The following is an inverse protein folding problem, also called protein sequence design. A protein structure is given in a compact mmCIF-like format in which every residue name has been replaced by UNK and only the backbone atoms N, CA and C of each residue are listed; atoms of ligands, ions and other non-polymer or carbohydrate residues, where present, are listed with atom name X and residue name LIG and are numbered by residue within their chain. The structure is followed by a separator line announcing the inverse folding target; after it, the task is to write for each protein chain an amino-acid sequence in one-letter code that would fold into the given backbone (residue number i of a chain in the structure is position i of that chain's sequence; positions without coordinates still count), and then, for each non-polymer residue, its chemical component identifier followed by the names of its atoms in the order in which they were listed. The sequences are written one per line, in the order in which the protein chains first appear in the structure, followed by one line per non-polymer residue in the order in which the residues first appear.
data_IF_116658498778
#
_entry.id   IF_116658498778
#
_cell.length_a   1.000
_cell.length_b   1.000
_cell.length_c   1.000
_cell.angle_alpha   90.00
_cell.angle_beta   90.00
_cell.angle_gamma   90.00
#
_symmetry.space_group_name_H-M   'P 1'
#
loop_
_entity.id
_entity.type
_entity.pdbx_description
1 polymer ?
#
# COMPACT_ATOMS: atom_id res chain seq x y z
N UNK A 1 -45.90 31.87 44.95
CA UNK A 1 -44.92 31.04 45.37
C UNK A 1 -44.43 30.07 44.75
N UNK A 2 -43.73 30.06 44.04
CA UNK A 2 -43.93 28.99 43.28
C UNK A 2 -43.15 27.52 43.46
N UNK A 3 -44.44 26.73 43.75
CA UNK A 3 -43.70 25.29 43.62
C UNK A 3 -43.01 24.26 42.33
N UNK A 4 -42.70 23.64 42.33
CA UNK A 4 -42.00 23.43 41.09
C UNK A 4 -42.64 21.84 40.54
N UNK A 5 -43.26 22.00 39.35
CA UNK A 5 -43.18 20.44 38.70
C UNK A 5 -42.48 19.30 39.07
N UNK A 6 -42.59 18.46 39.70
CA UNK A 6 -41.87 16.82 39.70
C UNK A 6 -43.05 16.07 39.23
N UNK A 7 -42.71 15.71 37.90
CA UNK A 7 -43.53 14.93 37.33
C UNK A 7 -43.14 14.79 35.61
N UNK A 8 -42.03 14.47 35.41
CA UNK A 8 -41.56 14.53 34.12
C UNK A 8 -40.34 13.72 34.00
N UNK A 9 -39.89 12.92 35.25
CA UNK A 9 -38.65 12.13 34.76
C UNK A 9 -38.75 10.38 35.01
N UNK A 10 -40.46 10.00 35.43
CA UNK A 10 -40.76 8.99 35.36
C UNK A 10 -41.32 8.28 34.23
N UNK A 11 -42.17 9.05 33.59
CA UNK A 11 -42.29 8.40 31.81
C UNK A 11 -41.47 8.47 30.97
N UNK A 12 -39.90 9.18 31.14
CA UNK A 12 -38.67 9.12 30.23
C UNK A 12 -37.80 7.54 30.18
N UNK A 13 -38.35 7.04 31.99
CA UNK A 13 -36.96 5.86 32.29
C UNK A 13 -37.93 4.59 31.67
N UNK A 14 -39.35 4.85 32.14
CA UNK A 14 -40.28 3.60 31.47
C UNK A 14 -40.42 2.98 29.80
N UNK A 15 -40.06 4.33 29.33
CA UNK A 15 -39.98 4.10 27.79
C UNK A 15 -38.67 3.69 27.31
N UNK A 16 -37.73 3.75 28.68
CA UNK A 16 -36.33 3.03 27.60
C UNK A 16 -36.25 1.68 27.81
N UNK A 17 -36.97 1.40 29.15
CA UNK A 17 -36.37 -0.08 29.79
C UNK A 17 -37.66 -0.80 28.45
N UNK A 18 -38.50 -0.29 28.49
CA UNK A 18 -39.38 -1.63 27.09
C UNK A 18 -38.82 -1.77 25.95
N UNK A 19 -37.78 -0.30 25.56
CA UNK A 19 -36.93 -0.73 24.10
C UNK A 19 -36.11 -1.45 23.98
N UNK A 20 -35.38 -1.96 24.98
CA UNK A 20 -34.19 -2.39 25.38
C UNK A 20 -34.02 -3.84 25.42
N UNK A 21 -35.51 -4.18 26.31
CA UNK A 21 -35.97 -5.63 26.87
C UNK A 21 -36.45 -5.38 25.88
N UNK A 22 -37.08 -5.42 24.68
CA UNK A 22 -37.62 -5.66 23.44
C UNK A 22 -36.72 -6.31 22.43
N UNK A 23 -35.57 -5.27 22.20
CA UNK A 23 -34.62 -5.64 21.35
C UNK A 23 -33.46 -7.31 21.76
N UNK A 24 -33.64 -7.15 22.65
CA UNK A 24 -32.77 -7.84 23.48
C UNK A 24 -33.76 -9.44 23.61
N UNK A 25 -35.29 -9.53 24.29
CA UNK A 25 -36.14 -10.56 23.59
C UNK A 25 -36.00 -10.71 22.04
N UNK A 26 -36.23 -9.91 21.81
CA UNK A 26 -35.78 -9.89 20.05
C UNK A 26 -34.89 -10.74 19.51
N UNK A 27 -34.02 -10.48 20.13
CA UNK A 27 -32.41 -11.31 19.87
C UNK A 27 -32.39 -12.46 20.24
N UNK A 28 -33.47 -12.81 21.71
CA UNK A 28 -33.11 -14.01 22.47
C UNK A 28 -34.17 -15.31 21.46
N UNK A 29 -35.06 -14.82 21.03
CA UNK A 29 -36.42 -15.15 20.00
C UNK A 29 -36.04 -15.70 18.55
N UNK A 30 -34.99 -14.85 18.21
CA UNK A 30 -34.09 -15.37 16.95
C UNK A 30 -33.04 -16.22 17.16
N UNK A 31 -33.46 -16.87 18.09
CA UNK A 31 -32.50 -18.06 18.38
C UNK A 31 -32.86 -19.47 17.63
N UNK A 32 -32.82 -19.02 16.34
CA UNK A 32 -33.32 -20.61 15.64
C UNK A 32 -31.60 -21.25 15.66
N UNK A 33 -32.42 -22.55 15.36
CA UNK A 33 -31.61 -23.78 15.75
C UNK A 33 -29.86 -24.13 15.17
N UNK A 34 -29.24 -24.38 15.95
CA UNK A 34 -27.78 -24.28 15.61
C UNK A 34 -27.35 -25.21 13.82
N UNK A 35 -27.86 -24.48 12.92
CA UNK A 35 -27.52 -24.75 11.55
C UNK A 35 -26.50 -24.73 11.19
N UNK A 36 -26.05 -23.77 11.44
CA UNK A 36 -24.41 -23.74 11.07
C UNK A 36 -23.27 -23.22 12.45
N UNK A 37 -22.48 -24.30 12.31
CA UNK A 37 -21.76 -24.79 13.37
C UNK A 37 -20.46 -23.49 13.20
N UNK A 38 -20.25 -23.00 14.32
CA UNK A 38 -18.62 -22.02 13.99
C UNK A 38 -17.30 -23.37 13.64
N UNK A 39 -17.17 -24.41 14.06
CA UNK A 39 -16.52 -25.26 13.96
C UNK A 39 -16.48 -26.21 12.64
N UNK A 40 -17.55 -25.82 11.87
CA UNK A 40 -17.29 -25.82 10.21
C UNK A 40 -16.42 -25.34 10.03
N UNK A 41 -16.59 -24.07 9.73
CA UNK A 41 -16.07 -22.99 9.04
C UNK A 41 -14.71 -23.06 9.77
N UNK A 42 -14.23 -23.30 10.94
CA UNK A 42 -12.90 -23.41 11.58
C UNK A 42 -12.15 -24.86 11.12
N UNK A 43 -12.59 -25.82 10.53
CA UNK A 43 -12.41 -27.30 10.00
C UNK A 43 -12.27 -26.42 8.59
N UNK A 44 -13.11 -26.61 7.72
CA UNK A 44 -12.54 -25.93 6.30
C UNK A 44 -11.84 -24.45 5.83
N UNK A 45 -11.47 -23.68 6.89
CA UNK A 45 -10.67 -22.85 6.77
C UNK A 45 -8.96 -23.48 7.33
N UNK A 46 -9.18 -24.35 8.51
CA UNK A 46 -7.32 -25.05 8.38
C UNK A 46 -7.14 -26.26 7.72
N UNK A 47 -8.55 -26.78 6.72
CA UNK A 47 -8.23 -27.59 5.35
C UNK A 47 -7.57 -27.40 4.10
N UNK A 48 -8.49 -25.50 4.12
CA UNK A 48 -7.85 -25.11 2.69
C UNK A 48 -7.29 -24.03 2.94
N UNK A 49 -6.83 -23.59 4.28
CA UNK A 49 -5.65 -22.08 4.36
C UNK A 49 -6.29 -21.68 3.94
N UNK A 50 -6.72 -20.99 3.20
CA UNK A 50 -7.58 -19.93 2.53
C UNK A 50 -8.88 -20.00 1.70
N UNK A 51 -9.78 -18.88 2.14
CA UNK A 51 -11.37 -19.69 0.83
C UNK A 51 -11.79 -18.15 0.75
N UNK A 52 -12.45 -18.26 -0.61
CA UNK A 52 -13.27 -16.72 -1.03
C UNK A 52 -14.48 -17.37 0.00
N UNK A 53 -15.33 -16.60 -0.16
CA UNK A 53 -16.70 -15.61 0.31
C UNK A 53 -17.66 -16.89 -0.21
N UNK A 54 -18.25 -17.23 -1.52
CA UNK A 54 -18.75 -18.12 -1.99
C UNK A 54 -18.10 -19.32 -1.58
N UNK A 55 -17.16 -19.82 -1.76
CA UNK A 55 -16.53 -21.17 -1.06
C UNK A 55 -17.15 -21.80 0.58
N UNK A 56 -16.79 -20.34 1.16
CA UNK A 56 -17.53 -20.85 3.12
C UNK A 56 -19.06 -20.79 2.71
N UNK A 57 -19.63 -19.70 1.70
CA UNK A 57 -20.97 -20.11 1.52
C UNK A 57 -21.26 -21.18 1.42
N UNK A 58 -21.12 -22.10 0.76
CA UNK A 58 -21.35 -23.61 -0.15
C UNK A 58 -20.87 -24.33 0.61
N UNK A 59 -19.68 -24.52 1.17
CA UNK A 59 -19.63 -25.10 2.60
C UNK A 59 -20.60 -25.02 3.67
N UNK A 60 -21.00 -24.38 4.09
CA UNK A 60 -22.38 -24.18 4.77
C UNK A 60 -23.62 -23.98 4.70
N UNK A 61 -23.82 -24.45 2.69
CA UNK A 61 -25.21 -24.43 2.96
C UNK A 61 -26.61 -23.46 2.72
N UNK A 62 -25.43 -22.63 2.14
CA UNK A 62 -26.33 -21.42 1.42
C UNK A 62 -26.50 -20.45 2.62
N UNK A 63 -25.87 -19.99 3.90
CA UNK A 63 -26.22 -18.84 4.58
C UNK A 63 -26.02 -17.24 4.35
N UNK A 64 -26.96 -16.86 4.84
CA UNK A 64 -27.05 -14.95 4.18
C UNK A 64 -25.60 -14.72 4.56
N UNK A 65 -24.97 -13.26 3.91
CA UNK A 65 -23.88 -12.73 4.10
C UNK A 65 -23.72 -12.33 5.75
N UNK A 66 -24.77 -11.83 6.36
CA UNK A 66 -24.16 -11.44 7.75
C UNK A 66 -24.19 -12.65 8.60
N UNK A 67 -24.76 -13.68 8.45
CA UNK A 67 -24.22 -15.01 9.53
C UNK A 67 -22.76 -15.36 9.14
N UNK A 68 -22.19 -15.16 7.76
CA UNK A 68 -20.88 -16.18 7.78
C UNK A 68 -20.09 -14.90 8.31
N UNK A 69 -20.22 -13.46 8.41
CA UNK A 69 -19.24 -12.36 8.75
C UNK A 69 -19.27 -12.41 10.66
N UNK A 70 -20.36 -12.79 11.01
CA UNK A 70 -20.76 -12.82 12.20
C UNK A 70 -19.90 -14.22 13.19
N UNK A 71 -20.08 -15.13 12.30
CA UNK A 71 -19.24 -16.09 13.12
C UNK A 71 -17.69 -16.03 12.28
N UNK A 72 -17.68 -15.65 11.28
CA UNK A 72 -16.04 -16.03 11.29
C UNK A 72 -15.30 -14.47 12.16
N UNK A 73 -16.13 -13.19 13.01
CA UNK A 73 -15.66 -12.50 13.49
C UNK A 73 -15.30 -13.41 14.66
N UNK A 74 -16.41 -14.07 15.22
CA UNK A 74 -16.14 -15.36 16.33
C UNK A 74 -14.59 -16.30 16.62
N UNK A 75 -14.16 -15.96 14.89
CA UNK A 75 -12.70 -16.97 14.68
C UNK A 75 -12.13 -15.83 14.49
N UNK A 76 -11.74 -14.93 15.04
CA UNK A 76 -10.38 -14.03 14.98
C UNK A 76 -9.65 -13.62 13.20
N UNK A 77 -11.15 -13.96 12.74
CA UNK A 77 -10.76 -14.35 10.51
C UNK A 77 -9.69 -13.24 10.11
N UNK A 78 -9.06 -13.19 9.00
CA UNK A 78 -8.21 -12.03 8.73
C UNK A 78 -8.73 -12.29 6.99
N UNK A 79 -9.13 -10.99 6.58
CA UNK A 79 -9.02 -10.89 4.92
C UNK A 79 -7.62 -10.41 4.36
N UNK A 80 -7.74 -11.17 3.35
CA UNK A 80 -6.69 -10.55 2.48
C UNK A 80 -6.67 -8.90 2.20
N UNK A 81 -5.08 -8.37 2.42
CA UNK A 81 -5.17 -6.69 1.87
C UNK A 81 -4.88 -7.05 0.67
N UNK A 82 -4.84 -8.18 -0.39
CA UNK A 82 -4.34 -8.30 -1.64
C UNK A 82 -5.89 -8.41 -2.21
N UNK A 83 -5.82 -8.76 -3.60
CA UNK A 83 -7.73 -9.03 -4.33
C UNK A 83 -8.58 -8.49 -3.85
N UNK A 84 -8.75 -6.91 -3.48
CA UNK A 84 -9.93 -6.03 -2.70
C UNK A 84 -10.52 -7.21 -1.71
N UNK A 85 -9.70 -7.89 -0.69
CA UNK A 85 -10.15 -8.74 0.41
C UNK A 85 -10.93 -9.75 0.03
N UNK A 86 -10.99 -10.39 -1.33
CA UNK A 86 -11.17 -11.53 -1.29
C UNK A 86 -11.58 -12.30 -1.01
N UNK A 87 -10.09 -13.22 0.06
CA UNK A 87 -10.06 -14.12 0.37
C UNK A 87 -10.16 -14.23 1.71
N UNK A 88 -10.09 -14.73 2.63
CA UNK A 88 -10.23 -14.96 4.47
C UNK A 88 -9.35 -16.44 4.37
N UNK A 89 -9.06 -16.18 5.81
CA UNK A 89 -8.19 -17.07 6.64
C UNK A 89 -8.56 -17.03 7.92
N UNK A 90 -7.54 -17.95 8.93
CA UNK A 90 -8.01 -17.79 10.15
C UNK A 90 -6.45 -17.35 10.82
N UNK A 91 -6.42 -16.36 11.76
CA UNK A 91 -5.22 -16.12 11.93
C UNK A 91 -4.24 -16.61 12.92
N UNK A 92 -4.43 -17.84 13.36
CA UNK A 92 -3.98 -19.38 13.70
C UNK A 92 -3.34 -19.98 12.83
N UNK A 93 -3.76 -20.12 10.96
CA UNK A 93 -3.26 -20.66 10.05
C UNK A 93 -2.27 -19.95 9.46
N UNK A 94 -2.31 -18.21 9.85
CA UNK A 94 -1.40 -17.58 9.18
C UNK A 94 0.07 -17.30 9.59
N UNK A 95 1.00 -17.61 8.73
CA UNK A 95 2.52 -17.84 9.10
C UNK A 95 2.88 -16.22 8.77
N UNK A 96 2.90 -15.76 9.75
CA UNK A 96 3.81 -14.39 9.41
C UNK A 96 5.08 -14.36 8.90
N UNK A 97 5.50 -13.48 8.13
CA UNK A 97 7.24 -13.33 8.80
C UNK A 97 7.78 -12.23 9.40
N UNK A 98 8.87 -12.19 9.81
CA UNK A 98 9.34 -10.60 10.48
C UNK A 98 8.58 -9.35 10.23
N UNK A 99 8.27 -9.11 8.71
CA UNK A 99 7.32 -7.45 8.67
C UNK A 99 5.99 -8.13 8.82
N UNK A 100 5.59 -8.94 9.15
CA UNK A 100 4.06 -9.30 9.76
C UNK A 100 2.76 -9.37 8.53
N UNK A 101 3.68 -9.98 7.78
CA UNK A 101 3.03 -10.13 6.15
C UNK A 101 2.84 -11.93 6.29
N UNK A 102 2.10 -12.17 5.52
CA UNK A 102 2.08 -13.65 4.72
C UNK A 102 1.31 -14.05 3.75
N UNK A 103 2.30 -14.81 2.38
CA UNK A 103 1.65 -14.95 1.39
C UNK A 103 1.28 -16.13 1.44
N UNK A 104 0.34 -16.62 0.75
CA UNK A 104 -0.09 -17.87 0.16
C UNK A 104 -0.80 -17.92 -1.10
N UNK A 105 -0.64 -18.85 -1.69
CA UNK A 105 -1.19 -18.62 -3.32
C UNK A 105 -0.96 -17.38 -3.67
N UNK A 106 0.23 -16.65 -3.55
CA UNK A 106 0.21 -15.57 -4.30
C UNK A 106 -1.45 -14.09 -3.32
N UNK A 107 -1.81 -14.77 -2.81
CA UNK A 107 -2.57 -13.89 -1.74
C UNK A 107 -2.16 -13.34 -0.78
N UNK A 108 -1.88 -12.06 -0.41
CA UNK A 108 -1.36 -11.46 0.50
C UNK A 108 -1.74 -10.89 1.88
N UNK A 109 -2.09 -11.47 3.11
CA UNK A 109 -2.12 -11.51 4.26
C UNK A 109 -1.33 -10.65 5.21
N UNK A 110 -1.98 -9.56 6.32
CA UNK A 110 -1.21 -8.60 7.26
C UNK A 110 -1.92 -8.70 8.35
N UNK A 111 -0.88 -9.21 9.57
CA UNK A 111 -1.65 -9.06 10.62
C UNK A 111 -1.85 -7.97 11.36
N UNK A 112 -2.33 -7.11 10.56
CA UNK A 112 -2.63 -5.40 10.84
C UNK A 112 -3.86 -5.60 10.32
N UNK A 113 -4.60 -6.25 9.72
CA UNK A 113 -6.03 -6.54 8.97
C UNK A 113 -5.90 -6.23 6.95
N UNK A 114 -6.54 -5.16 7.17
CA UNK A 114 -6.78 -4.32 6.11
C UNK A 114 -5.08 -3.51 5.27
N UNK A 115 -5.49 -3.26 3.81
CA UNK A 115 -4.59 -2.32 3.33
C UNK A 115 -4.18 -1.29 3.85
N UNK A 116 -5.08 -0.57 4.23
CA UNK A 116 -4.97 0.70 4.95
C UNK A 116 -4.40 0.69 6.21
N UNK A 117 -4.95 -0.51 7.43
CA UNK A 117 -4.09 -0.35 8.48
C UNK A 117 -3.33 -1.17 8.66
N UNK A 118 -2.25 -1.89 7.26
CA UNK A 118 -1.13 -2.15 6.69
C UNK A 118 -0.08 -0.74 6.71
N UNK A 119 -0.59 -0.43 5.40
CA UNK A 119 -0.41 1.09 5.21
C UNK A 119 0.53 1.83 6.33
N UNK A 120 -0.50 2.10 6.97
CA UNK A 120 -0.02 2.88 8.62
C UNK A 120 0.75 2.43 9.14
N UNK A 121 0.44 0.92 9.57
CA UNK A 121 1.42 0.13 10.74
C UNK A 121 2.78 0.20 9.78
N UNK A 122 3.24 -0.04 8.60
CA UNK A 122 4.40 0.22 8.15
C UNK A 122 4.83 1.73 8.19
N UNK A 123 4.40 2.79 7.62
CA UNK A 123 4.55 4.35 7.91
C UNK A 123 4.92 4.27 9.14
N UNK A 124 3.90 4.07 10.23
CA UNK A 124 4.42 4.42 11.53
C UNK A 124 5.57 3.81 12.20
N UNK A 125 6.00 2.60 11.76
CA UNK A 125 7.35 1.51 12.10
C UNK A 125 8.33 1.91 11.47
N UNK A 126 8.59 2.74 10.07
CA UNK A 126 9.51 3.13 9.22
C UNK A 126 10.12 4.24 10.02
N UNK A 127 11.71 3.83 10.27
CA UNK A 127 12.45 5.19 10.73
C UNK A 127 12.55 6.20 9.73
N UNK A 128 12.13 6.62 8.40
CA UNK A 128 12.25 7.54 7.19
C UNK A 128 11.40 7.63 6.82
N UNK A 129 9.52 6.46 7.28
CA UNK A 129 8.66 6.89 6.54
C UNK A 129 8.86 6.13 5.22
N UNK A 130 8.00 6.06 4.23
CA UNK A 130 7.85 5.76 2.78
C UNK A 130 7.20 6.32 1.72
N UNK A 131 7.70 5.95 0.21
CA UNK A 131 7.19 6.61 -1.02
C UNK A 131 6.43 5.65 -1.36
N UNK A 132 5.13 6.05 -2.51
CA UNK A 132 4.33 5.26 -2.68
C UNK A 132 4.86 3.78 -3.75
N UNK A 133 5.72 4.04 -4.02
CA UNK A 133 6.61 2.92 -4.68
C UNK A 133 7.48 2.09 -4.17
N UNK A 134 7.99 2.81 -2.78
CA UNK A 134 9.07 1.43 -1.64
C UNK A 134 8.04 0.92 -1.23
N UNK A 135 6.82 1.25 -0.82
CA UNK A 135 5.52 0.43 0.30
C UNK A 135 5.26 -0.25 -1.34
N UNK A 136 5.05 -0.18 -2.49
CA UNK A 136 4.42 -1.10 -3.28
C UNK A 136 4.99 -2.23 -3.55
N UNK A 137 6.67 -2.26 -3.76
CA UNK A 137 7.76 -3.17 -3.49
C UNK A 137 7.42 -3.81 -2.22
N UNK A 138 7.40 -3.49 -0.85
CA UNK A 138 7.25 -4.11 0.44
C UNK A 138 6.26 -5.14 0.38
N UNK A 139 4.84 -4.14 -0.13
CA UNK A 139 3.67 -4.96 0.27
C UNK A 139 3.02 -5.65 -1.39
N UNK A 140 3.73 -5.52 -1.92
CA UNK A 140 3.51 -6.23 -3.49
C UNK A 140 2.24 -5.87 -4.02
N UNK A 141 1.72 -5.10 -3.64
CA UNK A 141 0.42 -4.16 -4.08
C UNK A 141 0.16 -2.66 -4.42
N UNK A 142 -0.24 -2.31 -5.36
CA UNK A 142 -0.30 -0.68 -5.21
C UNK A 142 -0.93 -0.29 -4.14
N UNK A 143 -0.63 0.89 -3.53
CA UNK A 143 -0.36 1.50 -2.29
C UNK A 143 -1.08 2.82 -2.67
N UNK A 144 -0.97 3.58 -4.04
CA UNK A 144 -1.24 4.65 -4.03
C UNK A 144 -2.73 5.34 -3.74
N UNK A 145 -3.61 4.74 -4.01
CA UNK A 145 -5.43 4.83 -3.50
C UNK A 145 -5.21 4.89 -1.52
N UNK A 146 -5.15 4.09 -0.98
CA UNK A 146 -4.88 3.04 0.15
C UNK A 146 -3.72 5.03 0.88
N UNK A 147 -2.81 5.21 0.69
CA UNK A 147 -2.09 6.19 1.01
C UNK A 147 -2.74 7.58 1.20
N UNK A 148 -3.22 7.57 -0.75
CA UNK A 148 -4.58 8.88 -0.50
C UNK A 148 -5.67 9.32 0.76
N UNK A 149 -5.96 8.04 0.80
CA UNK A 149 -7.67 7.67 1.81
C UNK A 149 -6.49 8.20 3.27
N UNK A 150 -5.90 7.28 3.82
CA UNK A 150 -5.05 7.79 5.25
C UNK A 150 -4.78 9.38 5.29
N UNK A 151 -4.00 9.80 4.22
CA UNK A 151 -4.01 11.23 4.03
C UNK A 151 -4.82 12.23 4.63
N UNK A 152 -6.49 11.85 4.09
CA UNK A 152 -7.64 12.44 3.59
C UNK A 152 -8.16 12.18 5.23
N UNK A 153 -7.94 10.96 5.68
CA UNK A 153 -8.33 11.16 7.38
C UNK A 153 -7.33 11.32 7.88
N UNK A 154 -6.22 12.09 7.99
CA UNK A 154 -5.59 12.36 8.82
C UNK A 154 -4.84 11.16 9.70
N UNK A 155 -4.69 10.17 9.34
CA UNK A 155 -3.76 8.81 9.84
C UNK A 155 -2.24 9.05 9.85
N UNK A 156 -2.15 10.01 8.32
CA UNK A 156 -0.57 10.03 8.11
C UNK A 156 -0.68 11.11 7.51
N UNK A 157 1.02 11.78 7.24
CA UNK A 157 0.94 13.10 6.82
C UNK A 157 1.57 12.60 5.49
N UNK A 158 1.81 13.56 4.28
CA UNK A 158 2.51 13.60 3.24
C UNK A 158 3.12 14.94 3.22
N UNK A 159 4.36 14.91 2.55
CA UNK A 159 5.65 15.64 2.52
C UNK A 159 5.98 15.52 1.32
N UNK A 160 6.12 16.29 0.22
CA UNK A 160 7.29 16.46 -1.07
C UNK A 160 8.70 16.00 -0.31
N UNK A 161 9.33 15.23 -0.97
CA UNK A 161 10.68 15.18 -1.13
C UNK A 161 11.37 15.09 -2.01
N UNK A 162 12.35 16.05 -2.49
CA UNK A 162 12.31 16.14 -3.97
C UNK A 162 11.39 16.49 -5.27
N UNK A 163 11.57 15.19 -6.02
CA UNK A 163 10.19 14.94 -7.00
C UNK A 163 9.25 14.07 -6.69
N UNK A 164 9.05 13.35 -5.16
CA UNK A 164 8.33 12.33 -4.51
C UNK A 164 8.19 12.62 -3.24
N UNK A 165 6.37 12.33 -3.56
CA UNK A 165 6.11 12.60 -2.17
C UNK A 165 6.45 11.31 -1.05
N UNK A 166 6.67 12.03 -0.08
CA UNK A 166 6.91 11.06 1.66
C UNK A 166 6.15 10.48 2.14
N UNK A 167 5.44 9.61 2.76
CA UNK A 167 4.33 9.52 4.03
C UNK A 167 4.72 9.21 4.88
N UNK A 168 4.44 10.36 5.67
CA UNK A 168 5.03 9.98 7.51
C UNK A 168 4.24 9.58 8.55
N UNK A 169 4.61 9.67 9.51
CA UNK A 169 3.24 9.36 10.53
C UNK A 169 2.52 10.22 10.83
N UNK A 170 1.51 10.47 11.31
CA UNK A 170 0.26 11.16 11.57
C UNK A 170 0.81 12.44 12.84
N UNK A 171 1.49 11.83 13.54
CA UNK A 171 2.02 12.32 14.90
C UNK A 171 3.43 12.92 15.17
N UNK A 172 3.68 13.84 15.23
CA UNK A 172 4.52 15.14 14.70
C UNK A 172 5.65 14.66 15.10
N UNK A 173 5.66 14.16 16.41
CA UNK A 173 7.36 13.90 17.15
C UNK A 173 7.78 12.74 16.24
N UNK A 174 7.10 12.04 15.73
CA UNK A 174 7.56 10.68 14.93
C UNK A 174 7.78 11.11 13.26
N UNK A 175 6.94 12.02 13.15
CA UNK A 175 7.11 12.37 11.65
C UNK A 175 8.51 13.56 11.86
N UNK A 176 9.10 14.29 12.73
CA UNK A 176 9.78 14.95 12.45
C UNK A 176 11.12 14.02 12.89
N UNK A 177 11.11 13.11 13.41
CA UNK A 177 12.28 11.83 13.46
C UNK A 177 12.40 11.46 12.31
N UNK A 178 11.23 10.95 11.43
CA UNK A 178 11.52 10.67 9.88
C UNK A 178 12.07 10.84 8.98
N UNK A 179 11.57 12.60 8.71
CA UNK A 179 12.01 14.14 8.07
C UNK A 179 13.84 14.09 8.33
N UNK A 180 13.93 13.97 9.49
CA UNK A 180 15.80 14.03 9.89
C UNK A 180 16.20 12.92 9.00
N UNK A 181 15.76 11.72 9.59
CA UNK A 181 16.44 10.42 9.53
C UNK A 181 16.71 10.62 7.89
N UNK A 182 15.19 10.73 7.02
CA UNK A 182 15.01 10.61 5.26
C UNK A 182 16.45 11.85 4.81
N UNK A 183 16.01 12.49 5.27
CA UNK A 183 17.34 14.02 4.73
C UNK A 183 18.64 13.52 4.85
N UNK A 184 19.02 12.87 6.13
CA UNK A 184 20.34 12.30 6.15
C UNK A 184 20.73 11.03 5.37
N UNK A 185 20.00 10.28 5.31
CA UNK A 185 19.62 9.01 4.76
C UNK A 185 19.86 9.43 2.81
N UNK A 186 19.36 10.52 2.43
CA UNK A 186 19.19 10.70 0.93
C UNK A 186 21.11 12.03 0.96
N UNK A 187 21.73 11.97 1.88
CA UNK A 187 22.60 13.22 1.69
C UNK A 187 23.58 11.99 1.84
N UNK A 188 23.84 11.24 2.85
CA UNK A 188 24.67 9.78 2.47
C UNK A 188 24.72 9.10 1.27
N UNK A 189 23.59 8.50 1.02
CA UNK A 189 23.35 8.14 -0.09
C UNK A 189 24.10 8.90 -1.39
N UNK A 190 23.67 10.16 -1.63
CA UNK A 190 24.11 10.75 -2.53
C UNK A 190 26.03 10.85 -2.32
N UNK A 191 26.31 11.32 -1.02
CA UNK A 191 27.67 10.99 -0.96
C UNK A 191 28.33 9.60 -1.56
N UNK A 192 27.76 8.27 -0.78
CA UNK A 192 28.40 7.22 -1.45
C UNK A 192 28.39 6.87 -3.21
N UNK A 193 27.21 7.55 -3.81
CA UNK A 193 27.51 7.46 -5.61
C UNK A 193 28.08 8.81 -6.24
N UNK A 194 28.54 9.84 -5.45
CA UNK A 194 29.17 10.74 -6.02
C UNK A 194 30.81 10.88 -5.60
N UNK A 195 30.84 10.32 -4.23
CA UNK A 195 32.66 10.28 -3.71
C UNK A 195 33.49 9.01 -4.06
N UNK A 196 34.25 9.44 -5.15
CA UNK A 196 35.70 8.56 -5.33
C UNK A 196 36.22 9.41 -4.79
N UNK A 197 36.43 10.77 -4.66
CA UNK A 197 36.99 11.05 -4.10
C UNK A 197 36.65 12.62 -2.64
N UNK A 198 37.22 12.27 -1.63
CA UNK A 198 36.87 12.84 0.18
C UNK A 198 36.08 14.53 -0.41
N UNK A 199 38.08 14.52 -0.88
CA UNK A 199 37.74 16.25 -1.16
C UNK A 199 36.87 16.78 -2.22
N UNK A 200 36.06 16.69 -3.00
CA UNK A 200 35.03 16.82 -4.28
C UNK A 200 34.15 17.74 -3.20
N UNK A 201 33.43 18.69 -3.13
CA UNK A 201 32.38 19.29 -2.45
C UNK A 201 31.08 18.90 -3.56
N UNK A 202 30.08 18.32 -2.27
CA UNK A 202 28.77 17.82 -2.59
C UNK A 202 28.03 18.25 -3.87
N UNK A 203 28.34 19.89 -4.09
CA UNK A 203 27.55 20.80 -5.00
C UNK A 203 28.99 20.50 -6.65
N UNK A 204 29.79 20.47 -6.33
CA UNK A 204 30.89 20.65 -7.68
C UNK A 204 30.44 19.27 -8.09
N UNK A 205 30.50 18.27 -7.49
CA UNK A 205 30.26 16.75 -7.76
C UNK A 205 28.50 16.66 -8.76
N UNK A 206 27.82 17.18 -8.03
CA UNK A 206 26.41 17.45 -8.66
C UNK A 206 26.82 17.97 -10.12
N UNK A 207 27.31 19.65 -9.58
CA UNK A 207 27.50 20.26 -10.95
C UNK A 207 28.24 19.25 -12.07
N UNK A 208 29.04 18.61 -11.60
CA UNK A 208 29.82 17.60 -12.68
C UNK A 208 29.55 16.63 -13.44
N UNK A 209 28.44 15.75 -12.60
CA UNK A 209 27.05 15.03 -13.29
C UNK A 209 26.17 15.41 -14.14
N UNK A 210 25.79 16.85 -13.61
CA UNK A 210 24.93 17.46 -14.44
C UNK A 210 25.19 17.84 -15.72
N UNK A 211 26.65 18.38 -15.66
CA UNK A 211 27.24 18.49 -17.05
C UNK A 211 27.91 17.02 -18.03
N UNK A 212 28.17 16.14 -16.98
CA UNK A 212 27.97 15.17 -18.01
C UNK A 212 26.65 14.14 -18.60
N UNK A 213 25.59 14.85 -17.47
CA UNK A 213 24.53 14.19 -18.23
C UNK A 213 24.32 14.85 -19.32
N UNK A 214 24.46 16.54 -19.46
CA UNK A 214 23.93 17.05 -20.85
C UNK A 214 24.70 16.65 -21.96
N UNK A 215 25.91 15.60 -21.65
CA UNK A 215 26.79 15.32 -23.14
C UNK A 215 25.80 13.84 -23.37
N UNK A 216 24.98 13.16 -22.81
CA UNK A 216 24.07 11.92 -22.72
C UNK A 216 23.05 12.16 -23.55
N UNK A 217 22.43 11.09 -24.57
CA UNK A 217 21.52 11.31 -25.22
C UNK A 217 20.32 10.03 -24.57
N UNK A 218 19.50 10.15 -24.63
CA UNK A 218 18.28 10.10 -23.97
C UNK A 218 18.29 9.15 -23.70
N UNK A 219 18.33 8.02 -24.24
CA UNK A 219 18.81 6.38 -23.59
C UNK A 219 19.77 6.38 -22.75
N UNK A 220 20.90 7.01 -23.31
CA UNK A 220 22.40 6.93 -21.87
C UNK A 220 21.55 7.70 -20.46
N UNK A 221 21.29 8.75 -21.12
CA UNK A 221 21.14 9.56 -19.82
C UNK A 221 20.12 8.84 -18.95
N UNK A 222 18.89 8.15 -19.52
CA UNK A 222 18.00 7.19 -18.83
C UNK A 222 18.61 5.77 -18.40
N UNK A 223 19.81 5.03 -19.08
CA UNK A 223 20.38 4.02 -18.32
C UNK A 223 21.26 4.71 -17.30
N UNK A 224 22.13 5.58 -17.40
CA UNK A 224 22.75 6.34 -16.42
C UNK A 224 22.02 6.55 -15.14
N UNK A 225 20.69 7.45 -15.05
CA UNK A 225 20.49 7.41 -14.01
C UNK A 225 19.26 6.04 -13.41
N UNK A 226 19.49 5.17 -14.10
CA UNK A 226 18.80 3.61 -13.71
C UNK A 226 19.73 3.12 -12.78
N UNK A 227 20.95 3.20 -12.90
CA UNK A 227 22.57 2.81 -12.80
C UNK A 227 22.79 3.52 -11.28
N UNK A 228 22.66 4.94 -11.20
CA UNK A 228 22.96 5.95 -9.98
C UNK A 228 21.70 5.43 -9.11
N UNK A 229 20.25 4.90 -9.68
CA UNK A 229 19.24 5.04 -8.67
C UNK A 229 19.63 3.42 -8.19
N UNK A 230 19.91 2.49 -8.73
CA UNK A 230 20.85 1.38 -8.44
C UNK A 230 21.49 1.14 -7.05
N UNK A 231 22.43 2.62 -7.34
CA UNK A 231 23.57 2.28 -6.29
C UNK A 231 23.04 2.71 -4.87
N UNK A 232 22.01 3.52 -5.32
CA UNK A 232 20.93 4.73 -3.92
C UNK A 232 19.93 3.60 -3.46
N UNK A 233 19.41 2.18 -3.98
CA UNK A 233 18.65 1.40 -3.54
C UNK A 233 17.30 2.42 -3.30
N UNK A 234 16.88 2.45 -1.75
CA UNK A 234 15.28 2.26 -1.59
C UNK A 234 15.61 4.26 -2.28
N UNK A 235 14.20 4.81 -2.70
CA UNK A 235 14.08 6.13 -2.61
C UNK A 235 14.96 6.51 -4.19
N UNK A 236 15.71 5.57 -4.77
CA UNK A 236 16.72 6.23 -5.38
C UNK A 236 16.55 6.89 -6.81
N UNK A 237 15.10 6.34 -7.09
CA UNK A 237 14.29 6.96 -8.44
C UNK A 237 13.83 8.34 -8.13
N UNK A 238 13.27 8.57 -7.24
CA UNK A 238 12.78 9.98 -6.96
C UNK A 238 14.16 10.86 -7.05
N UNK A 239 15.12 10.41 -6.29
CA UNK A 239 16.43 11.34 -5.81
C UNK A 239 17.04 11.55 -6.75
N UNK A 240 17.21 10.83 -7.91
CA UNK A 240 17.93 10.96 -9.28
C UNK A 240 17.18 11.37 -10.01
N UNK A 241 16.07 11.32 -10.10
CA UNK A 241 15.21 12.20 -10.62
C UNK A 241 14.87 13.89 -10.79
N UNK A 242 15.07 13.79 -9.73
CA UNK A 242 15.14 15.34 -8.92
C UNK A 242 16.71 16.19 -9.16
N UNK A 243 17.52 15.31 -8.91
CA UNK A 243 18.97 15.67 -9.46
C UNK A 243 19.03 15.94 -10.84
N UNK A 244 18.83 15.29 -11.43
CA UNK A 244 18.62 15.21 -12.82
C UNK A 244 17.95 15.81 -14.21
N UNK A 245 16.48 16.05 -13.20
CA UNK A 245 15.90 16.69 -13.33
C UNK A 245 14.48 15.73 -14.58
N UNK A 246 14.84 14.71 -14.26
CA UNK A 246 14.08 13.32 -15.19
C UNK A 246 12.58 12.71 -14.51
N UNK A 247 11.85 12.58 -15.58
CA UNK A 247 10.50 11.77 -14.79
C UNK A 247 10.75 10.46 -13.85
N UNK A 248 10.75 10.43 -12.43
CA UNK A 248 11.05 9.35 -11.84
C UNK A 248 10.21 8.06 -12.54
N UNK A 249 9.53 7.92 -13.79
CA UNK A 249 8.81 6.64 -14.06
C UNK A 249 10.13 6.21 -15.53
N UNK A 250 10.73 7.03 -16.12
CA UNK A 250 12.20 7.47 -16.69
C UNK A 250 13.15 6.89 -16.15
N UNK A 251 13.38 6.91 -15.00
CA UNK A 251 14.47 6.46 -14.19
C UNK A 251 14.19 4.90 -13.84
N UNK A 252 13.26 5.12 -13.33
CA UNK A 252 12.45 3.43 -12.85
C UNK A 252 12.61 2.33 -14.41
N UNK A 253 12.79 2.96 -15.43
CA UNK A 253 12.11 2.59 -16.77
C UNK A 253 13.70 1.88 -16.82
N UNK A 254 14.60 2.69 -16.53
CA UNK A 254 16.31 2.71 -17.21
C UNK A 254 16.84 1.89 -16.26
N UNK A 255 16.40 1.50 -14.94
CA UNK A 255 16.59 0.74 -13.81
C UNK A 255 16.67 -0.54 -14.23
N UNK A 256 14.76 -0.72 -15.01
CA UNK A 256 14.49 -2.01 -15.13
C UNK A 256 15.39 -2.91 -16.08
N UNK A 257 15.69 -1.90 -17.28
CA UNK A 257 16.38 -2.50 -18.41
C UNK A 257 17.84 -3.43 -18.11
N UNK A 258 18.59 -2.19 -17.18
CA UNK A 258 19.72 -2.92 -17.09
C UNK A 258 19.50 -4.26 -15.80
N UNK A 259 18.49 -4.52 -15.29
CA UNK A 259 18.43 -5.57 -13.78
C UNK A 259 17.86 -6.54 -15.12
N UNK A 260 17.10 -6.63 -16.33
CA UNK A 260 16.56 -7.44 -16.95
C UNK A 260 17.63 -7.77 -18.22
N UNK A 261 19.07 -6.86 -18.26
CA UNK A 261 20.17 -7.49 -19.12
C UNK A 261 19.43 -6.89 -20.75
N UNK A 262 18.05 -6.76 -20.53
CA UNK A 262 17.81 -6.51 -22.59
C UNK A 262 18.19 -5.16 -23.02
N UNK A 263 19.30 -4.86 -22.78
CA UNK A 263 19.65 -3.71 -23.66
C UNK A 263 19.76 -3.92 -25.30
N UNK A 264 18.66 -3.34 -26.40
CA UNK A 264 18.62 -3.45 -27.30
C UNK A 264 20.30 -2.90 -27.95
N UNK A 265 20.47 -3.72 -28.73
CA UNK A 265 21.86 -2.84 -29.61
C UNK A 265 21.88 -2.15 -30.26
N UNK A 266 20.87 -1.80 -31.07
CA UNK A 266 21.11 -0.64 -32.23
C UNK A 266 20.07 0.11 -32.49
N UNK A 267 19.05 0.31 -31.49
CA UNK A 267 17.89 1.58 -31.57
C UNK A 267 18.34 2.26 -30.19
N UNK A 268 18.00 3.21 -30.10
CA UNK A 268 17.45 4.23 -28.66
C UNK A 268 16.25 3.90 -28.54
N UNK A 269 15.25 3.94 -29.46
CA UNK A 269 13.76 3.62 -28.72
C UNK A 269 13.26 2.20 -29.54
N UNK A 270 12.18 1.32 -28.66
CA UNK A 270 11.83 0.36 -29.50
C UNK A 270 11.46 0.69 -30.25
N UNK A 271 11.37 -0.87 -31.39
CA UNK A 271 10.20 -0.15 -32.78
C UNK A 271 9.02 0.73 -31.93
N UNK A 272 8.56 1.94 -32.25
CA UNK A 272 7.15 2.40 -32.19
C UNK A 272 6.36 1.83 -32.72
N UNK A 273 5.12 1.82 -32.30
CA UNK A 273 3.94 1.64 -32.84
C UNK A 273 3.13 2.94 -33.45
N UNK A 274 3.92 3.69 -34.59
CA UNK A 274 3.44 4.20 -35.30
C UNK A 274 2.25 4.26 -36.22
N UNK A 275 1.32 5.26 -36.44
CA UNK A 275 0.27 5.13 -37.92
C UNK A 275 0.81 4.31 -38.71
N UNK A 276 0.57 3.17 -38.91
CA UNK A 276 0.76 2.42 -40.08
C UNK A 276 0.42 3.70 -41.27
N UNK A 277 1.68 3.43 -42.25
CA UNK A 277 1.65 4.59 -43.15
C UNK A 277 0.18 4.15 -44.53
N UNK A 278 -0.68 4.85 -44.26
CA UNK A 278 -1.74 5.34 -44.84
C UNK A 278 -1.45 5.21 -46.57
N UNK A 279 -1.69 4.14 -47.55
CA UNK A 279 -1.11 4.21 -48.76
C UNK A 279 -1.98 5.57 -49.41
N UNK A 280 -1.08 6.16 -49.93
CA UNK A 280 -1.81 7.10 -50.56
C UNK A 280 -2.56 6.77 -51.90
N UNK A 281 -4.17 7.04 -51.91
CA UNK A 281 -5.21 6.72 -53.05
C UNK A 281 -3.96 7.11 -54.25
N UNK A 282 -3.49 6.53 -55.15
CA UNK A 282 -2.95 7.19 -56.83
C UNK A 282 -4.48 7.76 -57.56
N UNK A 283 -4.22 8.82 -57.69
CA UNK A 283 -5.59 9.29 -58.35
C UNK A 283 -5.83 8.87 -59.97
N UNK A 284 -6.97 7.92 -59.87
CA UNK A 284 -7.28 7.39 -61.70
C UNK A 284 -7.70 8.65 -62.89
N UNK A 285 -6.43 8.08 -63.46
CA UNK A 285 -6.33 8.56 -64.60
C UNK A 285 -8.11 8.49 -65.22
#
# INVERSE_FOLDING_TARGET
MAIENVYGSEYLILRTLALTNLFEWANSLIMNKTKYSIQAIEKFLKHHKIATFDQIKTALGDPARCTIFRKLADLEYLSSYSHRGKYYTLRSTARFNALGLWDCRSVWFSRFGNLLDTAEAFVKSSGEGYTATELKEVLHVKTKHALTQLVRSGRIQREPFDSVYVYLSGEDHVADRQRKTRKAHLKRSFASVVIVNPDLAVEEAKATILLFCSMLNERQRRLYAGLESLKLGHGGDAHIASLLGMDPHTVARGRQELMSGELPHDRVRAAGAGRLLQEKKRRRS
#
